data_IF_225656814310
#
_entry.id   IF_225656814310
#
_cell.length_a   1.000
_cell.length_b   1.000
_cell.length_c   1.000
_cell.angle_alpha   90.00
_cell.angle_beta   90.00
_cell.angle_gamma   90.00
#
_symmetry.space_group_name_H-M   'P 1'
#
loop_
_entity.id
_entity.type
_entity.pdbx_description
1 polymer ?
#
# COMPACT_ATOMS: atom_id res chain seq x y z
N UNK A 1 -10.88 28.87 49.72
CA UNK A 1 -11.18 27.82 48.71
C UNK A 1 -11.82 28.14 47.80
N UNK A 2 -11.32 28.91 46.60
CA UNK A 2 -11.90 29.52 45.33
C UNK A 2 -11.53 28.48 44.12
N UNK A 3 -12.76 28.58 43.49
CA UNK A 3 -12.80 27.62 42.72
C UNK A 3 -13.26 28.56 41.03
N UNK A 4 -12.15 28.76 40.40
CA UNK A 4 -12.41 29.63 39.09
C UNK A 4 -12.93 28.60 37.53
N UNK A 5 -14.46 28.18 37.66
CA UNK A 5 -15.03 27.72 36.53
C UNK A 5 -14.40 28.88 35.51
N UNK A 6 -13.71 28.54 34.13
CA UNK A 6 -13.44 29.39 33.10
C UNK A 6 -14.06 29.00 32.19
N UNK A 7 -15.46 29.53 31.73
CA UNK A 7 -16.29 29.36 30.86
C UNK A 7 -16.00 29.66 29.36
N UNK A 8 -15.84 28.51 28.83
CA UNK A 8 -15.34 28.43 27.22
C UNK A 8 -16.31 28.43 26.21
N UNK A 9 -16.31 29.97 26.04
CA UNK A 9 -17.49 29.85 24.78
C UNK A 9 -16.88 30.37 23.60
N UNK A 10 -17.49 29.42 22.64
CA UNK A 10 -17.18 28.73 21.04
C UNK A 10 -17.65 30.05 20.27
N UNK A 11 -16.88 31.11 20.18
CA UNK A 11 -17.48 32.15 19.34
C UNK A 11 -16.08 32.64 18.40
N UNK A 12 -14.69 32.19 18.97
CA UNK A 12 -13.43 32.19 17.82
C UNK A 12 -13.26 31.05 16.78
N UNK A 13 -13.84 29.82 16.79
CA UNK A 13 -13.58 29.06 15.63
C UNK A 13 -14.12 29.20 14.49
N UNK A 14 -15.05 30.38 14.11
CA UNK A 14 -15.57 30.36 13.38
C UNK A 14 -14.83 31.01 11.67
N UNK A 15 -14.20 32.18 12.45
CA UNK A 15 -13.25 32.99 11.84
C UNK A 15 -11.50 32.40 10.90
N UNK A 16 -11.52 31.54 11.67
CA UNK A 16 -10.60 30.56 10.94
C UNK A 16 -10.86 29.70 9.75
N UNK A 17 -11.67 29.01 9.83
CA UNK A 17 -12.06 28.21 8.99
C UNK A 17 -12.35 29.00 7.11
N UNK A 18 -13.01 30.40 7.45
CA UNK A 18 -13.35 30.94 6.22
C UNK A 18 -11.94 31.27 5.59
N UNK A 19 -10.80 31.97 6.05
CA UNK A 19 -9.27 32.45 5.95
C UNK A 19 -8.80 30.82 5.17
N UNK A 20 -8.62 30.00 6.26
CA UNK A 20 -8.21 28.89 5.51
C UNK A 20 -8.89 28.39 4.56
N UNK A 21 -10.18 28.38 4.07
CA UNK A 21 -10.29 28.05 2.60
C UNK A 21 -10.04 28.97 1.83
N UNK A 22 -10.25 29.64 1.82
CA UNK A 22 -9.84 31.23 0.89
C UNK A 22 -8.32 30.98 0.93
N UNK A 23 -7.31 30.72 1.81
CA UNK A 23 -5.85 30.94 1.52
C UNK A 23 -5.54 29.31 0.78
N UNK A 24 -6.20 28.27 1.06
CA UNK A 24 -5.97 27.14 0.24
C UNK A 24 -6.60 27.40 -0.94
N UNK A 25 -7.24 28.04 -2.02
CA UNK A 25 -8.11 28.23 -2.93
C UNK A 25 -6.89 28.88 -3.93
N UNK A 26 -6.12 30.16 -3.26
CA UNK A 26 -5.64 30.96 -3.54
C UNK A 26 -4.27 30.28 -3.89
N UNK A 27 -3.59 29.21 -2.85
CA UNK A 27 -2.47 29.03 -3.43
C UNK A 27 -2.21 27.85 -4.37
N UNK A 28 -3.66 27.02 -4.46
CA UNK A 28 -3.53 26.35 -5.52
C UNK A 28 -3.82 26.67 -6.73
N UNK A 29 -4.19 27.70 -6.89
CA UNK A 29 -4.23 28.70 -8.08
C UNK A 29 -2.71 29.11 -8.82
N UNK A 30 -2.47 29.80 -7.45
CA UNK A 30 -1.05 30.33 -7.49
C UNK A 30 -0.07 28.72 -7.77
N UNK A 31 -0.09 27.92 -7.40
CA UNK A 31 0.60 26.83 -7.63
C UNK A 31 0.48 26.05 -9.18
N UNK A 32 -1.00 25.95 -9.75
CA UNK A 32 -1.65 26.11 -11.35
C UNK A 32 -0.70 27.14 -12.28
N UNK A 33 -0.48 27.74 -11.82
CA UNK A 33 0.12 29.31 -12.66
C UNK A 33 1.44 29.11 -12.69
N UNK A 34 2.10 28.92 -11.31
CA UNK A 34 3.61 28.42 -11.30
C UNK A 34 3.96 26.77 -12.66
N UNK A 35 3.23 25.85 -12.16
CA UNK A 35 2.98 24.93 -12.95
C UNK A 35 3.30 25.43 -14.33
N UNK A 36 2.08 25.78 -14.93
CA UNK A 36 1.83 26.32 -16.32
C UNK A 36 1.91 27.64 -16.50
N UNK A 37 3.12 28.38 -16.50
CA UNK A 37 3.32 29.93 -17.02
C UNK A 37 2.95 30.42 -18.27
N UNK A 38 1.77 31.74 -18.21
CA UNK A 38 1.15 31.96 -18.66
C UNK A 38 0.29 30.88 -19.42
N UNK A 39 -0.49 30.60 -18.20
CA UNK A 39 -2.14 29.84 -18.51
C UNK A 39 -2.79 31.43 -18.54
N UNK A 40 -3.91 30.58 -19.54
CA UNK A 40 -5.12 31.89 -19.84
C UNK A 40 -6.23 31.63 -18.55
N UNK A 41 -7.40 32.57 -18.36
CA UNK A 41 -8.46 32.34 -17.68
C UNK A 41 -9.45 31.06 -17.64
N UNK A 42 -9.85 30.88 -19.10
CA UNK A 42 -10.72 29.91 -19.49
C UNK A 42 -9.40 28.42 -19.12
N UNK A 43 -8.42 28.35 -19.10
CA UNK A 43 -7.52 27.00 -19.07
C UNK A 43 -7.59 26.86 -17.84
N UNK A 44 -7.58 27.91 -16.69
CA UNK A 44 -7.46 28.08 -15.07
C UNK A 44 -9.04 27.71 -14.50
N UNK A 45 -9.89 27.89 -15.32
CA UNK A 45 -11.27 27.63 -15.09
C UNK A 45 -12.03 26.25 -15.36
N UNK A 46 -11.12 25.27 -16.51
CA UNK A 46 -11.15 24.41 -16.46
C UNK A 46 -10.79 23.14 -16.10
N UNK A 47 -9.46 24.03 -15.08
CA UNK A 47 -9.15 23.10 -14.27
C UNK A 47 -9.56 23.05 -12.87
N UNK A 48 -10.62 24.24 -12.36
CA UNK A 48 -10.89 24.04 -11.22
C UNK A 48 -12.34 24.17 -10.69
N UNK A 49 -13.19 23.91 -11.82
CA UNK A 49 -14.54 23.70 -12.29
C UNK A 49 -14.72 22.88 -11.78
N UNK A 50 -14.37 21.75 -11.59
CA UNK A 50 -14.47 20.83 -11.04
C UNK A 50 -14.77 20.34 -9.59
N UNK A 51 -14.09 21.51 -8.66
CA UNK A 51 -13.89 21.40 -7.17
C UNK A 51 -15.41 22.63 -6.68
N UNK A 52 -15.99 22.79 -7.43
CA UNK A 52 -17.60 23.95 -7.25
C UNK A 52 -18.47 23.14 -7.63
N UNK A 53 -20.17 23.45 -7.27
CA UNK A 53 -21.13 22.71 -7.55
C UNK A 53 -21.67 23.79 -8.61
N UNK A 54 -21.12 24.58 -8.89
CA UNK A 54 -21.48 25.48 -9.93
C UNK A 54 -20.37 25.78 -10.99
N UNK A 55 -20.78 26.38 -11.95
CA UNK A 55 -19.37 27.12 -13.57
C UNK A 55 -19.07 28.35 -13.21
N UNK A 56 -20.90 29.04 -12.91
CA UNK A 56 -20.94 30.64 -12.02
C UNK A 56 -19.91 30.13 -10.96
N UNK A 57 -20.23 29.48 -10.54
CA UNK A 57 -19.88 29.29 -8.57
C UNK A 57 -17.72 29.64 -8.80
N UNK A 58 -17.63 28.36 -9.99
CA UNK A 58 -16.49 28.88 -9.91
C UNK A 58 -15.33 29.96 -10.66
N UNK A 59 -16.19 30.59 -11.86
CA UNK A 59 -16.20 31.72 -12.44
C UNK A 59 -15.74 33.08 -11.53
N UNK A 60 -16.94 33.15 -10.12
CA UNK A 60 -17.12 34.24 -9.37
C UNK A 60 -15.82 33.98 -8.30
N UNK A 61 -15.42 32.69 -7.95
CA UNK A 61 -14.75 32.54 -7.18
C UNK A 61 -13.36 32.65 -7.73
N UNK A 62 -12.73 32.02 -8.96
CA UNK A 62 -11.38 32.24 -9.46
C UNK A 62 -11.26 33.97 -10.12
N UNK A 63 -11.86 34.50 -10.27
CA UNK A 63 -11.90 36.20 -10.81
C UNK A 63 -11.82 36.62 -10.06
N UNK A 64 -12.44 36.71 -8.53
CA UNK A 64 -12.26 37.29 -7.51
C UNK A 64 -10.75 36.78 -6.98
N UNK A 65 -10.43 35.30 -6.87
CA UNK A 65 -8.93 34.91 -6.59
C UNK A 65 -7.93 35.60 -7.38
N UNK A 66 -7.69 35.95 -8.23
CA UNK A 66 -6.77 36.18 -10.03
C UNK A 66 -6.69 37.39 -9.42
N UNK A 67 -7.97 38.77 -9.22
CA UNK A 67 -8.06 39.78 -9.15
C UNK A 67 -7.42 40.38 -7.69
N UNK A 68 -7.48 39.63 -6.85
CA UNK A 68 -7.26 39.82 -5.24
C UNK A 68 -5.37 39.49 -5.50
N UNK A 69 -5.04 38.34 -5.84
CA UNK A 69 -3.88 37.91 -6.23
C UNK A 69 -2.81 38.65 -7.12
N UNK A 70 -3.43 39.80 -7.97
CA UNK A 70 -2.92 40.88 -8.90
C UNK A 70 -2.50 41.84 -7.99
N UNK A 71 -3.86 42.21 -7.22
CA UNK A 71 -3.56 43.51 -6.52
C UNK A 71 -2.58 43.49 -5.23
N UNK A 72 -2.15 42.08 -4.83
CA UNK A 72 -1.39 41.84 -3.77
C UNK A 72 -0.29 41.70 -4.46
N UNK A 73 0.42 41.57 -5.88
CA UNK A 73 1.48 41.48 -6.24
C UNK A 73 1.76 40.63 -6.25
N UNK A 74 1.14 39.33 -6.38
CA UNK A 74 1.58 37.80 -6.63
C UNK A 74 1.60 37.13 -7.73
N UNK A 75 0.86 37.89 -8.80
CA UNK A 75 0.67 37.45 -10.06
C UNK A 75 0.67 38.74 -10.74
N UNK A 76 1.30 38.83 -12.09
CA UNK A 76 0.98 39.64 -13.25
C UNK A 76 0.57 39.57 -14.14
N UNK A 77 -0.51 39.81 -14.44
CA UNK A 77 -1.13 39.70 -15.97
C UNK A 77 -0.58 40.93 -17.22
N UNK A 78 -0.03 39.71 -18.30
CA UNK A 78 0.42 40.33 -19.19
C UNK A 78 -0.85 39.99 -20.48
N UNK A 79 -1.43 41.05 -20.65
CA UNK A 79 -2.40 40.61 -21.66
C UNK A 79 -3.67 39.58 -21.33
N UNK A 80 -3.90 38.44 -21.80
CA UNK A 80 -5.03 37.50 -21.46
C UNK A 80 -4.34 36.28 -20.44
N UNK A 81 -3.05 36.48 -20.34
CA UNK A 81 -1.56 35.50 -19.70
C UNK A 81 -1.40 35.65 -18.25
N UNK A 82 -1.75 34.85 -17.26
CA UNK A 82 -1.05 35.04 -15.89
C UNK A 82 0.28 34.50 -15.56
N UNK A 83 1.03 35.22 -15.05
CA UNK A 83 2.49 34.95 -14.46
C UNK A 83 2.64 34.86 -13.23
N UNK A 84 3.27 34.25 -11.98
CA UNK A 84 3.89 34.39 -10.97
C UNK A 84 4.91 35.13 -10.92
N UNK A 85 4.34 36.09 -9.78
CA UNK A 85 5.83 37.27 -9.54
C UNK A 85 7.06 36.37 -8.44
N UNK A 86 7.81 37.09 -8.26
CA UNK A 86 8.97 36.21 -6.76
C UNK A 86 8.22 36.68 -5.57
N UNK A 87 7.22 38.04 -5.66
CA UNK A 87 6.49 37.62 -4.15
C UNK A 87 5.20 36.65 -3.98
N UNK A 88 5.11 36.23 -5.25
CA UNK A 88 3.95 34.99 -5.53
C UNK A 88 4.81 33.78 -5.17
N UNK A 89 5.81 33.66 -5.61
CA UNK A 89 6.63 32.45 -5.54
C UNK A 89 6.97 32.57 -4.25
N UNK A 90 7.35 33.35 -3.50
CA UNK A 90 7.75 33.52 -2.24
C UNK A 90 6.84 33.05 -1.16
N UNK A 91 5.52 33.82 -1.50
CA UNK A 91 4.57 33.30 -0.42
C UNK A 91 3.75 31.83 -1.11
N UNK A 92 3.65 31.23 -2.10
CA UNK A 92 3.62 29.64 -2.37
C UNK A 92 5.11 28.98 -1.25
N UNK A 93 5.97 29.32 -1.31
CA UNK A 93 6.89 28.99 -0.55
C UNK A 93 6.73 28.77 0.73
N UNK A 94 6.21 29.99 1.23
CA UNK A 94 6.49 30.36 2.53
C UNK A 94 5.17 29.12 3.48
N UNK A 95 4.09 29.29 2.39
CA UNK A 95 3.04 28.08 2.97
C UNK A 95 2.83 26.78 2.69
N UNK A 96 3.70 26.60 1.96
CA UNK A 96 4.17 24.94 1.80
C UNK A 96 5.21 24.38 2.75
N UNK A 97 5.93 25.43 3.46
CA UNK A 97 7.17 25.60 4.29
C UNK A 97 6.35 25.51 6.34
N UNK A 98 4.97 26.30 6.40
CA UNK A 98 4.46 26.01 7.12
C UNK A 98 3.28 24.68 6.95
N UNK A 99 2.81 24.27 6.15
CA UNK A 99 2.21 23.09 6.07
C UNK A 99 3.17 21.84 6.35
N UNK A 100 4.66 21.94 5.91
CA UNK A 100 5.23 20.86 6.33
C UNK A 100 5.46 20.52 7.82
N UNK A 101 6.03 22.18 8.80
CA UNK A 101 5.86 22.11 9.53
C UNK A 101 4.70 21.73 10.76
N UNK A 102 3.49 22.22 10.19
CA UNK A 102 2.21 21.36 10.49
C UNK A 102 2.06 20.29 10.51
N UNK A 103 2.68 19.42 10.01
CA UNK A 103 2.13 18.28 9.88
C UNK A 103 3.71 17.47 10.58
N UNK A 104 4.23 17.60 11.13
CA UNK A 104 5.21 17.12 11.42
C UNK A 104 5.00 17.38 13.21
N UNK A 105 4.70 18.54 13.63
CA UNK A 105 4.00 18.82 14.87
C UNK A 105 2.92 17.93 15.34
N UNK A 106 2.22 17.55 14.26
CA UNK A 106 0.83 16.96 13.95
C UNK A 106 1.14 14.99 14.68
N UNK A 107 2.04 14.82 13.87
CA UNK A 107 2.41 13.39 13.89
C UNK A 107 3.69 13.21 15.39
N UNK A 108 4.09 14.19 15.81
CA UNK A 108 5.12 13.84 17.02
C UNK A 108 4.09 14.01 17.75
N UNK A 109 3.21 14.92 17.83
CA UNK A 109 2.66 15.09 19.32
C UNK A 109 1.52 13.58 19.14
N UNK A 110 1.02 12.87 17.77
CA UNK A 110 0.00 12.16 18.01
C UNK A 110 0.34 10.66 18.61
N UNK A 111 -0.81 10.08 19.49
CA UNK A 111 -0.34 8.96 19.91
C UNK A 111 -0.39 8.15 19.47
N UNK A 112 -0.52 7.78 18.06
CA UNK A 112 0.21 6.92 17.23
C UNK A 112 1.72 7.56 16.13
N UNK A 113 2.25 8.00 17.00
CA UNK A 113 3.82 8.71 16.43
C UNK A 113 4.73 7.60 16.33
N UNK A 114 4.51 6.18 16.91
CA UNK A 114 5.31 5.17 16.46
C UNK A 114 5.33 4.41 15.38
N UNK A 115 4.05 4.48 14.80
CA UNK A 115 3.36 3.21 13.48
C UNK A 115 3.31 4.64 12.52
N UNK A 116 3.75 5.95 12.82
CA UNK A 116 4.00 6.99 11.84
C UNK A 116 5.32 7.28 11.77
N UNK A 117 6.07 6.80 12.07
CA UNK A 117 7.63 6.72 12.34
C UNK A 117 8.73 6.66 11.12
N UNK A 118 8.25 6.35 9.77
CA UNK A 118 8.52 6.31 8.68
C UNK A 118 8.33 7.61 8.06
N UNK A 119 7.29 8.63 8.00
CA UNK A 119 6.60 9.74 7.26
C UNK A 119 7.42 10.74 8.44
N UNK A 120 7.33 10.25 9.56
CA UNK A 120 8.23 11.07 10.64
C UNK A 120 9.04 11.10 10.05
N UNK A 121 10.00 10.32 10.00
CA UNK A 121 11.60 10.50 9.73
C UNK A 121 11.63 11.24 8.46
N UNK A 122 10.81 10.72 6.96
CA UNK A 122 10.92 11.48 6.17
C UNK A 122 10.68 12.94 5.44
N UNK A 123 9.80 13.40 6.62
CA UNK A 123 9.60 15.15 6.80
C UNK A 123 10.75 15.32 7.88
N UNK A 124 10.83 14.99 8.83
CA UNK A 124 12.43 15.61 9.51
C UNK A 124 13.81 15.50 8.33
N UNK A 125 13.90 14.62 7.81
CA UNK A 125 14.54 15.15 6.47
C UNK A 125 14.84 15.66 5.83
N UNK A 126 13.44 16.03 5.06
CA UNK A 126 13.31 17.28 4.38
C UNK A 126 13.52 18.65 4.35
N UNK A 127 13.04 18.83 6.43
CA UNK A 127 13.12 19.78 6.83
C UNK A 127 14.61 20.28 7.37
N UNK A 128 15.24 19.26 7.23
CA UNK A 128 16.84 19.32 7.90
C UNK A 128 17.83 19.64 6.81
N UNK A 129 17.78 19.32 5.22
CA UNK A 129 18.17 19.50 4.37
C UNK A 129 17.89 20.88 3.82
N UNK A 130 16.74 21.04 3.85
CA UNK A 130 16.18 22.61 3.02
C UNK A 130 16.25 23.28 3.59
N UNK A 131 16.52 23.41 5.55
CA UNK A 131 17.48 23.92 6.30
C UNK A 131 18.66 24.75 6.05
N UNK A 132 19.35 23.50 5.81
CA UNK A 132 20.66 23.81 5.25
C UNK A 132 21.10 24.56 4.58
N UNK A 133 19.81 24.75 2.94
CA UNK A 133 20.48 25.83 2.28
C UNK A 133 19.60 27.03 2.31
N UNK A 134 18.68 26.58 3.24
CA UNK A 134 17.71 27.90 3.46
C UNK A 134 18.00 28.58 5.10
N UNK A 135 18.32 29.77 5.64
CA UNK A 135 18.24 30.22 6.84
C UNK A 135 17.64 30.70 7.65
N UNK A 136 16.35 31.21 6.48
CA UNK A 136 15.10 31.86 6.67
C UNK A 136 13.98 30.24 7.20
N UNK A 137 14.42 29.82 6.34
CA UNK A 137 13.47 28.04 6.90
C UNK A 137 13.92 27.64 8.09
N UNK A 138 15.45 27.46 8.51
CA UNK A 138 16.14 27.43 9.85
C UNK A 138 14.98 27.81 11.00
N UNK A 139 15.47 29.62 10.73
CA UNK A 139 14.81 30.19 11.62
C UNK A 139 13.35 29.69 11.88
N UNK A 140 12.34 29.91 10.73
CA UNK A 140 10.98 29.46 11.16
C UNK A 140 11.03 28.38 11.82
N UNK A 141 11.47 26.92 11.02
CA UNK A 141 11.69 25.92 12.03
C UNK A 141 11.66 25.86 13.67
N UNK A 142 12.41 26.18 13.83
CA UNK A 142 13.41 27.02 15.46
C UNK A 142 11.67 27.27 15.64
N UNK A 143 11.21 28.37 15.27
CA UNK A 143 10.15 29.24 16.18
C UNK A 143 8.71 28.53 15.86
N UNK A 144 8.78 27.52 14.97
CA UNK A 144 7.37 26.86 14.94
C UNK A 144 7.08 25.76 15.15
N UNK A 145 8.12 24.75 15.76
CA UNK A 145 8.34 23.82 16.05
C UNK A 145 7.67 23.61 17.20
N UNK A 146 6.85 22.55 17.39
CA UNK A 146 5.67 22.47 18.56
C UNK A 146 6.23 21.24 19.38
N UNK A 147 7.70 20.57 19.00
CA UNK A 147 8.10 19.61 19.46
C UNK A 147 9.89 19.53 19.64
N UNK A 148 9.98 19.08 20.90
CA UNK A 148 11.51 19.20 21.04
C UNK A 148 12.30 18.19 20.70
N UNK A 149 13.78 18.37 20.68
CA UNK A 149 14.83 17.32 20.43
C UNK A 149 14.31 15.84 21.15
N UNK A 150 14.37 16.52 22.54
CA UNK A 150 13.94 15.52 23.75
C UNK A 150 12.86 14.68 23.31
N UNK A 151 11.82 15.05 22.35
CA UNK A 151 10.52 14.12 22.29
C UNK A 151 10.94 13.25 20.95
N UNK A 152 11.96 13.59 20.18
CA UNK A 152 12.10 12.50 19.28
C UNK A 152 13.42 11.54 19.98
N UNK A 153 14.31 11.83 20.93
CA UNK A 153 14.56 10.69 21.84
C UNK A 153 13.67 9.91 22.68
N UNK A 154 12.52 10.42 23.18
CA UNK A 154 12.01 9.47 23.43
C UNK A 154 11.18 8.70 22.82
N UNK A 155 10.72 8.98 21.60
CA UNK A 155 10.18 8.28 20.04
C UNK A 155 11.04 7.66 20.04
N UNK A 156 12.51 7.66 19.58
CA UNK A 156 13.62 6.43 19.51
C UNK A 156 13.49 5.36 20.83
N UNK A 157 14.09 5.65 21.62
CA UNK A 157 13.38 4.99 23.19
C UNK A 157 12.49 3.86 23.01
N UNK A 158 11.23 4.16 23.03
CA UNK A 158 10.47 3.63 22.37
C UNK A 158 10.02 2.82 21.68
N UNK A 159 10.81 3.40 20.18
CA UNK A 159 11.36 2.36 19.22
C UNK A 159 12.09 1.16 19.11
N UNK A 160 12.83 1.48 19.63
CA UNK A 160 13.83 0.37 20.58
C UNK A 160 13.55 -0.54 21.24
N UNK A 161 12.48 -0.03 22.00
CA UNK A 161 11.46 -1.31 23.10
C UNK A 161 10.74 -2.36 22.00
N UNK A 162 10.03 -1.02 21.21
CA UNK A 162 9.38 -2.62 20.20
C UNK A 162 9.90 -3.27 19.24
N UNK A 163 11.32 -2.66 18.68
CA UNK A 163 11.78 -3.56 17.67
C UNK A 163 12.65 -5.08 18.55
N UNK A 164 13.06 -4.97 20.08
CA UNK A 164 13.46 -5.66 21.41
C UNK A 164 12.64 -6.62 20.93
N UNK A 165 11.03 -6.30 21.38
CA UNK A 165 10.09 -7.08 21.86
C UNK A 165 9.53 -7.92 20.15
N UNK A 166 9.93 -7.35 18.89
CA UNK A 166 9.49 -7.67 17.92
C UNK A 166 10.44 -9.19 17.85
N UNK A 167 11.76 -8.94 17.90
CA UNK A 167 13.28 -9.84 17.62
C UNK A 167 12.37 -10.59 18.69
N UNK A 168 12.11 -10.69 19.64
CA UNK A 168 12.00 -11.61 20.76
C UNK A 168 10.98 -12.62 20.19
N UNK A 169 9.31 -11.39 19.92
CA UNK A 169 8.27 -12.52 19.42
C UNK A 169 8.94 -13.44 17.94
N UNK A 170 9.64 -12.63 17.31
CA UNK A 170 10.01 -13.53 16.13
C UNK A 170 10.88 -14.94 16.47
N UNK A 171 11.82 -14.65 17.51
CA UNK A 171 12.71 -15.49 18.30
C UNK A 171 11.26 -17.18 18.52
N UNK A 172 10.88 -16.73 19.45
CA UNK A 172 9.56 -17.56 19.63
C UNK A 172 9.18 -18.36 18.70
N UNK A 173 8.28 -17.36 17.79
CA UNK A 173 7.80 -17.82 16.58
C UNK A 173 8.46 -19.26 16.05
N UNK A 174 9.85 -18.34 15.60
CA UNK A 174 10.68 -19.74 14.82
C UNK A 174 10.39 -21.08 15.53
N UNK A 175 11.06 -20.69 16.94
CA UNK A 175 10.68 -22.04 17.79
C UNK A 175 9.57 -23.09 17.94
N UNK A 176 8.55 -22.05 18.17
CA UNK A 176 7.06 -23.11 17.75
C UNK A 176 7.33 -23.61 16.52
N UNK A 177 7.37 -22.37 15.22
CA UNK A 177 7.67 -23.15 14.36
C UNK A 177 8.22 -24.96 14.01
N UNK A 178 9.32 -24.91 14.23
CA UNK A 178 10.29 -25.58 14.63
C UNK A 178 9.52 -26.93 14.99
N UNK A 179 8.49 -26.39 16.75
CA UNK A 179 8.19 -27.63 17.36
C UNK A 179 7.21 -28.25 16.59
N UNK A 180 6.12 -27.64 15.66
CA UNK A 180 4.92 -27.91 14.97
C UNK A 180 5.32 -28.44 13.92
N UNK A 181 6.42 -28.58 13.27
CA UNK A 181 7.63 -29.22 11.99
C UNK A 181 8.11 -30.94 12.63
N UNK A 182 8.42 -31.01 14.00
CA UNK A 182 9.05 -31.73 14.73
C UNK A 182 7.64 -32.61 14.89
N UNK A 183 6.39 -32.42 15.62
CA UNK A 183 5.22 -32.52 15.67
C UNK A 183 4.66 -33.19 14.23
N UNK A 184 5.25 -32.63 13.19
CA UNK A 184 4.72 -33.26 11.93
C UNK A 184 3.13 -32.77 11.30
N UNK A 185 3.09 -31.43 12.36
CA UNK A 185 1.73 -30.89 11.51
C UNK A 185 1.86 -30.52 9.73
N UNK A 186 0.51 -30.61 9.33
CA UNK A 186 0.80 -29.87 8.16
C UNK A 186 1.23 -28.56 7.81
N UNK A 187 2.01 -28.90 6.69
CA UNK A 187 2.77 -27.60 5.61
C UNK A 187 2.29 -27.61 4.72
N UNK A 188 2.77 -26.16 3.98
CA UNK A 188 2.23 -26.26 2.39
C UNK A 188 3.20 -25.56 1.37
N UNK A 189 3.73 -25.93 0.32
CA UNK A 189 4.46 -25.24 -0.70
C UNK A 189 4.05 -24.75 -1.74
N UNK A 190 4.10 -23.65 -2.12
CA UNK A 190 3.87 -23.23 -3.59
C UNK A 190 4.80 -23.10 -4.95
N UNK A 191 4.68 -24.02 -5.49
CA UNK A 191 5.34 -23.69 -6.70
C UNK A 191 5.16 -23.79 -8.50
N UNK A 192 5.66 -22.89 -9.32
CA UNK A 192 5.18 -22.02 -10.19
C UNK A 192 4.25 -23.65 -11.25
N UNK A 193 3.78 -22.89 -12.04
CA UNK A 193 3.48 -23.63 -13.26
C UNK A 193 4.30 -23.94 -14.41
N UNK A 194 5.41 -24.35 -14.41
CA UNK A 194 6.21 -24.81 -15.16
C UNK A 194 6.79 -26.37 -15.39
N UNK A 195 8.00 -26.45 -16.16
CA UNK A 195 8.37 -28.31 -16.35
C UNK A 195 9.24 -28.25 -14.68
N UNK A 196 9.95 -27.12 -14.70
CA UNK A 196 11.03 -27.94 -13.47
C UNK A 196 10.12 -28.31 -12.61
N UNK A 197 9.03 -27.86 -11.83
CA UNK A 197 8.19 -28.37 -11.07
C UNK A 197 7.14 -29.15 -11.07
N UNK A 198 6.80 -29.53 -12.35
CA UNK A 198 6.64 -30.72 -12.81
C UNK A 198 7.38 -32.36 -12.30
N UNK A 199 8.24 -31.77 -13.16
CA UNK A 199 9.70 -32.78 -12.71
C UNK A 199 9.63 -33.45 -11.21
N UNK A 200 9.90 -32.40 -10.36
CA UNK A 200 10.16 -32.07 -9.27
C UNK A 200 9.10 -32.91 -8.83
N UNK A 201 7.52 -32.70 -8.93
CA UNK A 201 6.64 -33.47 -8.44
C UNK A 201 6.49 -34.80 -8.73
N UNK A 202 6.43 -35.45 -9.98
CA UNK A 202 6.28 -36.68 -11.01
C UNK A 202 7.52 -37.41 -10.19
N UNK A 203 8.81 -36.43 -9.43
CA UNK A 203 9.82 -37.29 -8.49
C UNK A 203 9.56 -37.84 -7.35
N UNK A 204 8.95 -36.77 -6.62
CA UNK A 204 8.69 -37.02 -5.61
C UNK A 204 7.22 -38.09 -5.41
N UNK A 205 6.14 -38.09 -5.81
CA UNK A 205 5.24 -38.63 -6.01
C UNK A 205 6.11 -40.55 -6.41
N UNK A 206 7.31 -40.26 -7.48
CA UNK A 206 7.44 -41.61 -7.83
C UNK A 206 7.60 -42.34 -6.56
N UNK A 207 8.43 -41.70 -5.71
CA UNK A 207 9.18 -42.03 -4.49
C UNK A 207 8.03 -43.14 -3.09
N UNK A 208 6.90 -42.49 -3.74
CA UNK A 208 5.30 -43.16 -2.77
C UNK A 208 5.11 -44.33 -3.31
N UNK A 209 5.03 -45.70 -2.82
CA UNK A 209 4.67 -47.06 -3.04
C UNK A 209 2.98 -47.22 -3.37
N UNK A 210 2.51 -45.90 -3.91
CA UNK A 210 0.87 -46.21 -4.66
C UNK A 210 0.45 -47.00 -5.72
N UNK A 211 -0.41 -47.21 -5.85
CA UNK A 211 -0.88 -48.11 -6.65
C UNK A 211 -1.81 -47.29 -7.59
N UNK A 212 -2.40 -46.07 -7.14
CA UNK A 212 -3.87 -45.43 -7.54
C UNK A 212 -3.77 -43.94 -6.90
N UNK A 213 -3.94 -43.46 -7.49
CA UNK A 213 -4.11 -41.43 -7.43
C UNK A 213 -5.60 -40.77 -7.56
N UNK A 214 -5.75 -40.31 -6.79
CA UNK A 214 -7.09 -39.81 -6.32
C UNK A 214 -7.18 -38.09 -7.25
N UNK A 215 -8.59 -37.75 -7.98
CA UNK A 215 -8.34 -36.37 -8.76
C UNK A 215 -10.06 -36.15 -8.35
N UNK A 216 -10.47 -34.51 -8.12
CA UNK A 216 -11.41 -33.78 -8.06
C UNK A 216 -10.78 -32.77 -9.10
N UNK A 217 -11.98 -32.79 -10.17
CA UNK A 217 -11.39 -31.46 -10.76
C UNK A 217 -12.55 -30.85 -11.50
N UNK A 218 -13.13 -29.41 -11.07
CA UNK A 218 -14.32 -28.92 -12.31
C UNK A 218 -14.43 -29.67 -13.17
N UNK A 219 -16.28 -29.34 -13.50
CA UNK A 219 -16.58 -30.07 -14.56
C UNK A 219 -16.42 -29.26 -15.99
N UNK A 220 -15.73 -28.35 -16.17
CA UNK A 220 -15.52 -27.64 -17.42
C UNK A 220 -14.15 -28.27 -17.86
N UNK A 221 -13.23 -28.85 -16.65
CA UNK A 221 -12.22 -29.91 -16.95
C UNK A 221 -12.56 -31.38 -17.50
N UNK A 222 -13.73 -31.79 -16.46
CA UNK A 222 -13.64 -33.18 -16.17
C UNK A 222 -13.86 -34.16 -17.10
N UNK A 223 -14.84 -33.65 -18.50
CA UNK A 223 -15.17 -35.02 -19.80
C UNK A 223 -13.60 -34.85 -20.63
N UNK A 224 -13.18 -33.40 -20.69
CA UNK A 224 -11.69 -33.20 -21.52
C UNK A 224 -10.40 -34.49 -20.79
N UNK A 225 -10.52 -34.74 -19.36
CA UNK A 225 -9.60 -35.40 -19.01
C UNK A 225 -9.44 -37.06 -18.91
N UNK A 226 -11.58 -37.17 -18.65
CA UNK A 226 -12.28 -38.31 -19.12
C UNK A 226 -11.91 -38.94 -20.20
N UNK A 227 -12.05 -38.39 -21.23
CA UNK A 227 -11.57 -39.28 -22.64
C UNK A 227 -9.92 -39.20 -22.41
N UNK A 228 -9.52 -38.36 -22.56
CA UNK A 228 -7.75 -38.63 -22.56
C UNK A 228 -7.62 -39.62 -21.95
N UNK A 229 -7.86 -40.02 -20.64
CA UNK A 229 -7.51 -41.03 -19.68
C UNK A 229 -8.38 -42.42 -19.49
N UNK A 230 -9.43 -42.64 -20.54
CA UNK A 230 -10.81 -43.56 -20.28
C UNK A 230 -10.83 -43.78 -19.30
N UNK A 231 -11.55 -43.06 -18.21
CA UNK A 231 -11.64 -43.47 -16.96
C UNK A 231 -13.67 -43.06 -17.03
N UNK A 232 -13.58 -44.44 -16.26
CA UNK A 232 -15.30 -44.74 -15.91
C UNK A 232 -15.23 -44.18 -14.53
N UNK A 233 -16.38 -42.85 -14.20
CA UNK A 233 -16.10 -42.25 -12.80
C UNK A 233 -17.39 -41.43 -12.65
N UNK A 234 -17.62 -41.26 -11.73
CA UNK A 234 -18.97 -40.51 -11.10
C UNK A 234 -18.27 -39.20 -11.18
N UNK A 235 -18.88 -38.48 -12.07
CA UNK A 235 -18.54 -36.65 -11.77
C UNK A 235 -18.60 -36.11 -10.40
N UNK A 236 -17.81 -35.91 -9.78
CA UNK A 236 -16.28 -35.20 -10.45
C UNK A 236 -14.95 -35.75 -10.38
N UNK A 237 -15.12 -37.39 -10.06
CA UNK A 237 -14.17 -37.76 -8.79
C UNK A 237 -14.05 -39.04 -9.77
N UNK A 238 -12.52 -39.36 -9.67
CA UNK A 238 -12.01 -40.47 -10.51
C UNK A 238 -10.67 -40.92 -10.03
N UNK A 239 -10.30 -42.05 -9.87
CA UNK A 239 -8.58 -42.64 -10.01
C UNK A 239 -8.18 -42.98 -10.85
N UNK A 240 -7.16 -42.74 -10.80
CA UNK A 240 -6.33 -43.07 -11.81
C UNK A 240 -5.01 -44.22 -11.37
N UNK A 241 -4.46 -44.94 -12.45
CA UNK A 241 -3.45 -45.60 -12.01
C UNK A 241 -1.97 -45.15 -11.59
N UNK A 242 -1.08 -45.53 -11.09
CA UNK A 242 0.34 -44.66 -10.88
C UNK A 242 0.87 -44.67 -12.21
N UNK A 243 0.97 -45.50 -12.79
CA UNK A 243 1.07 -45.13 -14.20
C UNK A 243 0.86 -43.80 -15.29
N UNK A 244 -0.11 -43.57 -14.83
CA UNK A 244 -0.75 -42.04 -15.61
C UNK A 244 -0.34 -40.90 -14.97
N UNK A 245 0.83 -40.91 -13.79
CA UNK A 245 0.65 -39.76 -13.02
C UNK A 245 1.68 -38.55 -14.09
N UNK A 246 2.76 -39.32 -14.26
CA UNK A 246 3.41 -38.02 -15.12
C UNK A 246 2.53 -37.23 -16.39
N UNK A 247 2.22 -37.93 -17.25
CA UNK A 247 0.89 -37.90 -18.44
C UNK A 247 -0.07 -36.86 -18.14
N UNK A 248 -0.69 -37.32 -16.71
CA UNK A 248 -1.78 -36.57 -16.09
C UNK A 248 -1.04 -35.42 -15.99
N UNK A 249 -0.22 -35.17 -14.86
CA UNK A 249 0.64 -33.64 -14.50
C UNK A 249 0.77 -32.84 -16.04
N UNK A 250 1.41 -33.55 -16.68
CA UNK A 250 1.66 -32.88 -18.11
C UNK A 250 0.32 -32.61 -19.01
N UNK A 251 -0.39 -33.05 -19.28
CA UNK A 251 -1.82 -33.14 -19.35
C UNK A 251 -2.55 -31.83 -18.43
N UNK A 252 -2.61 -31.78 -17.53
CA UNK A 252 -3.60 -30.73 -16.51
C UNK A 252 -2.77 -29.38 -16.24
N UNK A 253 -1.20 -29.27 -16.85
CA UNK A 253 -0.47 -28.15 -16.83
C UNK A 253 -0.76 -27.44 -18.07
N UNK A 254 -1.21 -28.69 -18.94
CA UNK A 254 -1.49 -28.01 -20.44
C UNK A 254 -2.69 -27.24 -20.73
N UNK A 255 -3.74 -27.82 -19.51
CA UNK A 255 -5.33 -26.78 -19.70
C UNK A 255 -5.18 -25.25 -18.87
N UNK A 256 -5.97 -24.55 -19.87
CA UNK A 256 -6.22 -23.62 -19.32
C UNK A 256 -7.89 -23.68 -18.66
N UNK A 257 -7.88 -23.71 -17.16
CA UNK A 257 -9.29 -23.16 -16.62
C UNK A 257 -9.31 -22.14 -15.79
N UNK A 258 -11.19 -21.40 -15.46
CA UNK A 258 -10.86 -20.21 -14.64
C UNK A 258 -9.96 -20.37 -13.60
N UNK A 259 -9.49 -18.66 -13.05
CA UNK A 259 -9.15 -18.73 -12.15
C UNK A 259 -9.21 -19.20 -10.47
N UNK A 260 -10.88 -19.50 -10.63
CA UNK A 260 -11.51 -19.76 -9.09
C UNK A 260 -11.52 -21.23 -9.19
N UNK A 261 -11.17 -22.17 -10.06
CA UNK A 261 -11.00 -23.48 -10.66
C UNK A 261 -9.80 -24.45 -10.17
N UNK A 262 -9.88 -25.05 -9.87
CA UNK A 262 -8.43 -25.94 -9.11
C UNK A 262 -8.79 -27.25 -9.54
N UNK A 263 -8.07 -28.40 -9.97
CA UNK A 263 -7.58 -29.51 -10.13
C UNK A 263 -6.94 -30.00 -8.79
N UNK A 264 -7.30 -30.89 -8.18
CA UNK A 264 -7.47 -31.25 -6.56
C UNK A 264 -6.58 -32.82 -6.81
N UNK A 265 -5.67 -32.88 -6.46
CA UNK A 265 -4.89 -34.34 -6.65
C UNK A 265 -4.90 -34.49 -4.74
N UNK A 266 -5.57 -36.07 -5.07
CA UNK A 266 -5.09 -36.58 -2.86
C UNK A 266 -4.16 -37.65 -3.50
N UNK A 267 -3.42 -37.84 -2.82
CA UNK A 267 -2.06 -38.50 -2.29
C UNK A 267 -1.66 -38.91 -0.97
N UNK A 268 -2.53 -40.29 -0.38
CA UNK A 268 -2.61 -40.27 1.22
C UNK A 268 -3.13 -39.07 2.34
N UNK A 269 -1.66 -38.79 2.70
CA UNK A 269 -1.73 -37.44 3.34
C UNK A 269 -1.91 -36.00 2.81
N UNK A 270 -1.29 -36.06 1.46
CA UNK A 270 -0.71 -35.12 0.43
C UNK A 270 -1.98 -34.57 -0.74
N UNK A 271 -2.26 -33.54 -0.26
CA UNK A 271 -3.58 -33.05 -1.24
C UNK A 271 -2.24 -32.17 -2.18
N UNK A 272 -2.72 -31.99 -3.34
CA UNK A 272 -2.03 -30.96 -4.81
C UNK A 272 -3.44 -30.49 -4.95
N UNK A 273 -3.23 -28.92 -5.22
CA UNK A 273 -4.13 -27.92 -6.05
C UNK A 273 -3.38 -27.03 -6.80
N UNK A 274 -3.67 -27.50 -7.99
CA UNK A 274 -3.54 -26.72 -9.37
C UNK A 274 -4.50 -26.00 -9.81
N UNK A 275 -3.96 -24.44 -9.91
CA UNK A 275 -4.67 -23.68 -10.04
C UNK A 275 -3.97 -23.06 -11.38
N UNK A 276 -4.98 -21.80 -12.02
CA UNK A 276 -4.10 -21.74 -13.28
C UNK A 276 -2.35 -20.92 -13.51
N UNK A 277 -2.06 -20.48 -11.69
CA UNK A 277 -1.14 -19.65 -11.61
C UNK A 277 -0.12 -20.73 -10.96
N UNK A 278 -0.28 -21.36 -9.99
CA UNK A 278 0.77 -22.18 -9.20
C UNK A 278 0.02 -23.25 -8.80
N UNK A 279 0.95 -24.30 -8.23
CA UNK A 279 0.89 -25.63 -7.98
C UNK A 279 1.23 -25.56 -6.18
N UNK A 280 0.08 -25.79 -5.20
CA UNK A 280 -0.20 -25.20 -4.52
C UNK A 280 0.10 -27.15 -3.56
N UNK A 281 0.97 -27.12 -3.14
CA UNK A 281 1.02 -28.97 -2.13
C UNK A 281 0.53 -28.76 -0.41
N UNK A 282 0.20 -29.58 -0.14
CA UNK A 282 -0.19 -29.34 1.37
C UNK A 282 -0.03 -30.96 1.71
N UNK A 283 0.37 -31.46 2.79
CA UNK A 283 0.82 -32.57 3.73
C UNK A 283 1.43 -32.38 4.76
N UNK A 284 1.77 -33.44 5.68
CA UNK A 284 2.64 -33.52 6.94
C UNK A 284 4.10 -32.73 6.47
N UNK A 285 4.65 -31.89 7.58
CA UNK A 285 5.83 -31.40 7.38
C UNK A 285 7.16 -32.03 6.79
N UNK A 286 6.88 -33.32 7.45
CA UNK A 286 8.39 -33.82 7.20
C UNK A 286 8.37 -34.56 5.66
N UNK A 287 6.89 -34.60 4.91
CA UNK A 287 6.78 -35.29 3.88
C UNK A 287 6.47 -34.20 2.90
N UNK A 288 6.22 -32.54 3.33
CA UNK A 288 6.84 -31.17 2.19
C UNK A 288 8.29 -31.11 1.89
N UNK A 289 8.79 -31.20 3.13
CA UNK A 289 10.46 -31.10 3.25
C UNK A 289 11.05 -31.52 1.92
N UNK A 290 10.93 -33.18 1.92
CA UNK A 290 11.55 -33.52 1.32
C UNK A 290 11.09 -33.16 -0.18
N UNK A 291 10.43 -32.67 -1.03
CA UNK A 291 9.90 -32.07 -1.61
C UNK A 291 10.55 -30.98 -2.15
N UNK A 292 11.28 -30.05 -1.25
CA UNK A 292 12.29 -29.03 -0.64
C UNK A 292 13.26 -29.48 -1.31
N UNK A 293 13.60 -30.67 -0.89
CA UNK A 293 14.95 -30.95 -0.47
C UNK A 293 15.83 -31.30 -2.07
N UNK A 294 14.51 -31.85 -3.24
CA UNK A 294 14.90 -32.41 -4.01
C UNK A 294 14.57 -31.02 -5.44
#
# INVERSE_FOLDING_TARGET
MYGFFVDFSPKTFLFSKNLLINMTARNGILLMIKQSPGITYNSLLGKTASDFGSINSARASLSRTLKDAVSFGLLKKKDNFYFITDKGNSSISFEMKNKLLMKLNTSISSPKKINELDSIVEQLHLVIEKSKNNPDLLRDARTSALFYVSDLNKMNSLANVKIKHLTYLSKILSKQIDSLKKLNFNDSVSLPKDRSSVKKISLFFSSFGLNEFFVECPETVFDLISEKFSVKSKKPNFSLKKEHLSDFFSFAFSLNYPQNESIKIYFSSIQIKITSFSINIFGPSKEIEKLVEN
#
